data_IF_115013030136
#
_entry.id   IF_115013030136
#
_cell.length_a   1.000
_cell.length_b   1.000
_cell.length_c   1.000
_cell.angle_alpha   90.00
_cell.angle_beta   90.00
_cell.angle_gamma   90.00
#
_symmetry.space_group_name_H-M   'P 1'
#
loop_
_entity.id
_entity.type
_entity.pdbx_description
1 polymer ?
#
# COMPACT_ATOMS: atom_id res chain seq x y z
N UNK A 1 1.55 6.92 13.20
CA UNK A 1 3.15 7.14 12.35
C UNK A 1 2.65 5.75 11.57
N UNK A 2 2.81 5.91 10.57
CA UNK A 2 2.81 5.11 9.24
C UNK A 2 3.85 3.44 9.56
N UNK A 3 5.31 4.24 9.67
CA UNK A 3 6.05 3.24 10.08
C UNK A 3 6.00 2.35 11.36
N UNK A 4 4.92 2.54 12.27
CA UNK A 4 4.44 2.06 13.23
C UNK A 4 3.57 0.99 13.12
N UNK A 5 3.07 1.54 12.13
CA UNK A 5 1.45 0.67 11.66
C UNK A 5 1.80 -0.33 11.24
N UNK A 6 2.97 -0.31 9.89
CA UNK A 6 3.75 -1.28 9.48
C UNK A 6 4.61 -2.51 9.65
N UNK A 7 5.59 -1.66 11.17
CA UNK A 7 6.14 -2.46 11.46
C UNK A 7 4.93 -3.76 12.66
N UNK A 8 4.35 -3.02 12.96
CA UNK A 8 3.28 -3.90 14.18
C UNK A 8 1.91 -4.36 13.52
N UNK A 9 1.37 -4.51 12.42
CA UNK A 9 0.84 -5.59 11.51
C UNK A 9 1.54 -6.29 10.71
N UNK A 10 3.14 -6.15 10.32
CA UNK A 10 3.98 -6.79 9.72
C UNK A 10 3.88 -6.55 8.39
N UNK A 11 3.15 -5.74 7.63
CA UNK A 11 2.53 -5.38 6.40
C UNK A 11 3.46 -5.51 5.14
N UNK A 12 3.40 -6.72 4.21
CA UNK A 12 4.38 -6.46 2.49
C UNK A 12 4.87 -4.95 2.21
N UNK A 13 5.90 -4.86 1.78
CA UNK A 13 6.36 -3.65 1.03
C UNK A 13 5.53 -2.85 0.35
N UNK A 14 4.41 -3.44 -0.34
CA UNK A 14 3.44 -2.95 -1.17
C UNK A 14 2.45 -2.38 -0.22
N UNK A 15 1.63 -3.02 0.87
CA UNK A 15 1.12 -2.84 1.70
C UNK A 15 1.42 -1.60 2.42
N UNK A 16 2.56 -1.41 2.51
CA UNK A 16 3.18 -0.71 3.73
C UNK A 16 3.15 0.74 2.88
N UNK A 17 3.71 0.58 1.82
CA UNK A 17 3.57 1.74 1.05
C UNK A 17 2.40 2.91 0.91
N UNK A 18 1.52 1.58 0.61
CA UNK A 18 0.12 1.88 0.08
C UNK A 18 -0.57 3.09 1.62
N UNK A 19 -0.39 2.20 2.67
CA UNK A 19 -0.55 2.94 3.89
C UNK A 19 0.18 4.52 4.32
N UNK A 20 1.59 4.39 3.89
CA UNK A 20 1.96 5.59 3.67
C UNK A 20 1.40 6.65 3.39
N UNK A 21 1.14 6.67 2.08
CA UNK A 21 0.37 6.88 0.85
C UNK A 21 -1.03 7.98 1.56
N UNK A 22 -1.61 6.81 2.45
CA UNK A 22 -3.28 6.56 2.39
C UNK A 22 -2.74 8.11 3.75
N UNK A 23 -2.18 7.66 4.46
CA UNK A 23 -1.74 8.86 5.74
C UNK A 23 -1.54 10.04 5.40
N UNK A 24 -0.80 9.96 4.30
CA UNK A 24 -0.27 10.97 3.47
C UNK A 24 -1.23 11.97 3.01
N UNK A 25 -1.97 11.52 2.09
CA UNK A 25 -3.32 11.88 1.77
C UNK A 25 -4.22 12.75 2.58
N UNK A 26 -4.09 12.09 3.77
CA UNK A 26 -4.80 12.99 5.19
C UNK A 26 -4.60 14.42 5.46
N UNK A 27 -3.13 14.17 5.36
CA UNK A 27 -2.53 15.56 5.98
C UNK A 27 -2.15 16.64 5.42
N UNK A 28 -1.64 16.30 3.68
CA UNK A 28 -1.31 16.97 2.85
C UNK A 28 -2.65 17.85 2.19
N UNK A 29 -2.46 18.74 1.80
CA UNK A 29 -3.71 19.88 1.27
C UNK A 29 -3.52 19.27 -0.40
N UNK A 30 -2.55 19.73 -0.47
CA UNK A 30 -1.83 19.35 -2.37
C UNK A 30 -1.86 18.87 -2.90
N UNK A 31 -2.11 17.97 -2.37
CA UNK A 31 -2.20 16.28 -3.34
C UNK A 31 -2.90 14.68 -3.20
N UNK A 32 -3.52 15.19 -2.69
CA UNK A 32 -4.36 14.47 -2.03
C UNK A 32 -4.65 12.67 -2.85
N UNK A 33 -4.58 13.77 -4.21
CA UNK A 33 -5.42 12.86 -5.58
C UNK A 33 -3.88 11.58 -5.46
N UNK A 34 -2.59 12.43 -5.88
CA UNK A 34 -1.39 11.96 -6.62
C UNK A 34 -1.10 10.72 -5.29
N UNK A 35 -1.70 11.47 -4.08
CA UNK A 35 -1.04 9.76 -2.62
C UNK A 35 -2.03 8.49 -3.07
N UNK A 36 -3.17 8.87 -2.71
CA UNK A 36 -4.48 8.19 -3.33
C UNK A 36 -4.03 7.44 -4.17
N UNK A 37 -3.61 7.65 -5.38
CA UNK A 37 -3.62 6.93 -6.80
C UNK A 37 -2.39 5.81 -6.72
N UNK A 38 -1.23 6.86 -5.72
CA UNK A 38 -0.07 5.58 -6.19
C UNK A 38 -0.09 4.79 -4.84
N UNK A 39 -1.31 5.14 -3.66
CA UNK A 39 -2.00 3.90 -2.68
C UNK A 39 -2.38 2.91 -3.59
N UNK A 40 -3.18 3.13 -4.87
CA UNK A 40 -3.64 2.48 -5.68
C UNK A 40 -3.00 1.42 -6.01
N UNK A 41 -1.88 2.18 -7.17
CA UNK A 41 -1.16 1.02 -7.92
C UNK A 41 0.07 0.15 -6.68
N UNK A 42 0.28 0.64 -5.47
CA UNK A 42 0.82 -0.29 -4.65
C UNK A 42 -0.06 -1.67 -4.54
N UNK A 43 -1.15 -1.35 -4.45
CA UNK A 43 -2.39 -2.25 -3.68
C UNK A 43 -2.43 -3.39 -5.40
N UNK A 44 -2.56 -2.45 -6.59
CA UNK A 44 -2.41 -3.59 -7.82
C UNK A 44 -1.33 -4.52 -7.42
N UNK A 45 -0.08 -3.98 -7.52
CA UNK A 45 0.56 -4.32 -7.69
C UNK A 45 1.06 -5.86 -6.87
N UNK A 46 0.51 -5.66 -5.31
CA UNK A 46 0.37 -6.29 -4.45
C UNK A 46 -0.60 -7.99 -4.56
N UNK A 47 -1.93 -6.98 -5.61
CA UNK A 47 -2.99 -8.21 -5.46
C UNK A 47 -2.29 -8.79 -7.01
N UNK A 48 -1.54 -8.37 -7.62
CA UNK A 48 -0.98 -9.14 -8.77
C UNK A 48 -0.06 -10.10 -8.37
N UNK A 49 0.59 -9.49 -7.53
CA UNK A 49 1.54 -10.77 -6.37
C UNK A 49 0.41 -12.02 -5.99
N UNK A 50 -0.31 -11.64 -5.27
CA UNK A 50 -0.57 -12.66 -4.31
C UNK A 50 -1.64 -13.53 -5.42
N UNK A 51 -1.94 -13.19 -6.58
CA UNK A 51 -2.22 -13.89 -7.79
C UNK A 51 -1.90 -14.79 -8.36
N UNK A 52 -0.18 -14.47 -8.33
CA UNK A 52 0.75 -15.25 -9.29
C UNK A 52 1.02 -16.54 -8.02
N UNK A 53 1.07 -16.40 -6.63
CA UNK A 53 1.34 -16.83 -5.47
C UNK A 53 0.16 -18.45 -5.36
N UNK A 54 -1.06 -17.55 -5.75
CA UNK A 54 -2.19 -18.49 -5.61
C UNK A 54 -2.17 -19.60 -6.88
N UNK A 55 -1.66 -18.88 -8.07
CA UNK A 55 -1.46 -20.05 -9.10
C UNK A 55 -0.65 -21.14 -8.74
N UNK A 56 0.33 -20.32 -8.54
CA UNK A 56 1.47 -20.93 -7.93
C UNK A 56 1.77 -22.53 -7.04
N UNK A 57 0.24 -22.53 -6.51
CA UNK A 57 0.65 -23.03 -4.78
C UNK A 57 -0.81 -24.08 -5.09
N UNK A 58 -2.05 -23.62 -6.21
CA UNK A 58 -2.65 -24.92 -6.33
C UNK A 58 -2.37 -25.34 -7.42
#
# INVERSE_FOLDING_TARGET
>A
EARKVIEDFDLSYNLGTAVTYLLRAEKKHDSPIECIQKAINHLEFELDKLKRWKILYN
#
